data_IF_175746299858
#
_entry.id   IF_175746299858
#
_cell.length_a   1.000
_cell.length_b   1.000
_cell.length_c   1.000
_cell.angle_alpha   90.00
_cell.angle_beta   90.00
_cell.angle_gamma   90.00
#
_symmetry.space_group_name_H-M   'P 1'
#
loop_
_entity.id
_entity.type
_entity.pdbx_description
1 polymer ?
#
# COMPACT_ATOMS: atom_id res chain seq x y z
N UNK A 1 13.91 -4.04 -9.49
CA UNK A 1 12.84 -2.75 -10.66
C UNK A 1 13.95 -3.51 -12.17
N UNK A 2 13.21 -3.71 -13.35
CA UNK A 2 13.97 -4.04 -14.16
C UNK A 2 13.76 -5.68 -14.45
N UNK A 3 13.51 -6.57 -13.68
CA UNK A 3 13.22 -7.77 -14.19
C UNK A 3 11.87 -7.83 -13.53
N UNK A 4 11.25 -7.95 -12.58
CA UNK A 4 9.68 -8.62 -11.90
C UNK A 4 8.99 -7.00 -11.43
N UNK A 5 9.52 -5.72 -11.47
CA UNK A 5 9.04 -4.67 -11.09
C UNK A 5 9.61 -3.36 -11.62
N UNK A 6 8.43 -2.95 -12.27
CA UNK A 6 8.80 -1.62 -13.09
C UNK A 6 8.71 -0.34 -12.53
N UNK A 7 8.88 0.83 -13.13
CA UNK A 7 8.77 2.28 -12.54
C UNK A 7 7.53 2.72 -12.06
N UNK A 8 6.87 2.99 -10.84
CA UNK A 8 5.59 3.61 -11.06
C UNK A 8 5.50 5.27 -12.07
N UNK A 9 6.10 5.52 -11.86
CA UNK A 9 6.46 6.95 -12.93
C UNK A 9 7.15 6.66 -14.27
N UNK A 10 6.34 7.25 -15.18
CA UNK A 10 6.95 6.44 -16.45
C UNK A 10 7.77 7.92 -17.62
N UNK A 11 8.33 8.55 -17.25
CA UNK A 11 8.31 10.37 -18.09
C UNK A 11 9.81 10.19 -17.97
N UNK A 12 10.54 10.68 -19.12
CA UNK A 12 12.08 11.10 -19.43
C UNK A 12 12.23 13.02 -18.73
N UNK A 13 13.01 13.26 -18.42
CA UNK A 13 13.95 14.54 -18.40
C UNK A 13 15.34 14.37 -18.59
N UNK A 14 15.64 16.01 -19.11
CA UNK A 14 17.03 16.28 -19.03
C UNK A 14 17.41 16.69 -17.46
N UNK A 15 19.07 16.41 -17.60
CA UNK A 15 19.04 16.74 -15.76
C UNK A 15 19.08 18.19 -15.28
N UNK A 16 19.23 18.82 -16.25
CA UNK A 16 18.54 20.17 -15.48
C UNK A 16 17.01 20.51 -14.97
N UNK A 17 16.28 19.70 -15.97
CA UNK A 17 14.69 19.74 -15.20
C UNK A 17 14.29 18.67 -14.54
N UNK A 18 15.21 17.44 -14.38
CA UNK A 18 14.54 16.41 -13.46
C UNK A 18 14.27 16.83 -12.33
N UNK A 19 14.54 17.47 -11.52
CA UNK A 19 14.10 17.74 -10.07
C UNK A 19 12.73 18.46 -10.43
N UNK A 20 12.68 19.36 -11.40
CA UNK A 20 11.05 20.11 -11.96
C UNK A 20 10.09 18.90 -11.96
N UNK A 21 10.30 18.04 -12.99
CA UNK A 21 9.03 16.90 -13.01
C UNK A 21 9.01 15.94 -11.98
N UNK A 22 9.82 15.73 -10.85
CA UNK A 22 9.97 14.91 -9.92
C UNK A 22 8.49 15.77 -9.11
N UNK A 23 8.85 17.12 -8.63
CA UNK A 23 8.52 18.13 -7.70
C UNK A 23 6.50 18.02 -8.39
N UNK A 24 6.24 17.75 -9.65
CA UNK A 24 5.24 17.94 -10.16
C UNK A 24 4.47 16.87 -10.04
N UNK A 25 5.14 15.59 -9.88
CA UNK A 25 4.73 13.94 -9.80
C UNK A 25 4.50 14.00 -8.68
N UNK A 26 5.08 14.89 -7.59
CA UNK A 26 4.77 14.79 -5.98
C UNK A 26 3.53 15.65 -5.57
N UNK A 27 3.26 16.60 -6.45
CA UNK A 27 2.50 17.54 -6.20
C UNK A 27 0.74 16.89 -6.57
N UNK A 28 0.84 16.82 -7.87
CA UNK A 28 -0.19 15.30 -8.67
C UNK A 28 -0.17 14.26 -8.17
N UNK A 29 0.27 13.45 -7.24
CA UNK A 29 0.18 11.99 -6.42
C UNK A 29 -0.55 13.04 -4.88
N UNK A 30 -0.03 14.04 -4.04
CA UNK A 30 -0.57 14.84 -3.16
C UNK A 30 -1.91 14.84 -3.64
N UNK A 31 -2.29 15.79 -4.45
CA UNK A 31 -3.25 15.95 -4.80
C UNK A 31 -4.78 15.22 -5.45
N UNK A 32 -4.15 14.05 -5.96
CA UNK A 32 -4.78 12.69 -5.46
C UNK A 32 -5.56 12.62 -4.15
N UNK A 33 -4.33 12.12 -3.66
CA UNK A 33 -4.52 11.60 -2.23
C UNK A 33 -5.20 12.39 -1.35
N UNK A 34 -5.26 13.74 -1.27
CA UNK A 34 -6.16 14.67 -0.72
C UNK A 34 -7.53 14.82 -1.34
N UNK A 35 -7.64 14.77 -2.77
CA UNK A 35 -8.93 14.73 -3.15
C UNK A 35 -9.86 13.06 -2.56
N UNK A 36 -8.99 11.92 -2.90
CA UNK A 36 -9.87 11.15 -2.69
C UNK A 36 -9.96 11.09 -0.90
N UNK A 37 -9.61 11.48 -0.09
CA UNK A 37 -9.45 11.45 1.30
C UNK A 37 -10.79 12.18 1.42
N UNK A 38 -11.06 13.53 1.15
CA UNK A 38 -12.03 14.35 1.48
C UNK A 38 -13.46 13.79 0.41
N UNK A 39 -13.26 13.40 -0.51
CA UNK A 39 -14.40 12.69 -0.90
C UNK A 39 -15.19 11.14 -1.01
N UNK A 40 -14.19 10.63 0.01
CA UNK A 40 -14.12 9.29 0.43
C UNK A 40 -15.52 8.94 0.94
N UNK A 41 -16.57 10.09 1.57
CA UNK A 41 -17.71 9.91 2.15
C UNK A 41 -19.03 9.78 1.19
N UNK A 42 -18.44 10.14 -0.15
CA UNK A 42 -19.35 10.32 -1.36
C UNK A 42 -19.13 9.10 -2.30
N UNK A 43 -20.09 8.22 -2.59
CA UNK A 43 -19.99 6.97 -3.32
C UNK A 43 -18.98 5.99 -3.74
N UNK A 44 -19.54 4.63 -3.40
CA UNK A 44 -19.25 3.62 -4.16
C UNK A 44 -19.49 3.75 -6.00
N UNK A 45 -18.33 3.61 -6.59
CA UNK A 45 -18.74 3.74 -8.01
C UNK A 45 -18.30 4.44 -8.97
N UNK A 46 -17.43 4.85 -9.02
CA UNK A 46 -17.12 5.56 -10.26
C UNK A 46 -16.05 4.90 -10.86
N UNK A 47 -16.56 4.34 -11.67
CA UNK A 47 -15.88 4.00 -13.54
C UNK A 47 -16.18 5.28 -14.49
N UNK A 48 -14.63 6.00 -14.80
CA UNK A 48 -14.74 7.03 -15.70
C UNK A 48 -13.68 7.81 -15.44
N UNK A 49 -13.09 8.34 -17.05
CA UNK A 49 -12.18 9.48 -16.90
C UNK A 49 -12.71 10.54 -15.80
N UNK A 50 -11.86 10.98 -15.01
CA UNK A 50 -12.35 11.95 -13.85
C UNK A 50 -10.64 13.57 -14.19
N UNK A 51 -11.84 14.35 -15.06
CA UNK A 51 -10.49 15.61 -15.18
C UNK A 51 -10.66 16.37 -13.78
N UNK A 52 -9.19 15.88 -13.15
CA UNK A 52 -8.92 17.16 -12.37
C UNK A 52 -8.28 18.06 -12.95
N UNK A 53 -8.28 19.42 -12.51
CA UNK A 53 -7.73 20.38 -12.84
C UNK A 53 -6.51 20.57 -11.43
N UNK A 54 -5.76 19.93 -11.50
CA UNK A 54 -4.66 20.43 -10.36
C UNK A 54 -3.55 20.76 -11.33
N UNK A 55 -3.30 22.03 -10.35
CA UNK A 55 -2.23 23.04 -11.54
C UNK A 55 -2.66 23.29 -13.02
N UNK A 56 -2.17 24.22 -13.48
CA UNK A 56 -2.22 24.72 -14.75
C UNK A 56 -2.20 24.00 -15.97
N UNK A 57 -2.48 22.29 -15.83
CA UNK A 57 -2.22 21.14 -16.86
C UNK A 57 -3.31 20.56 -16.80
N UNK A 58 -4.02 20.05 -17.89
CA UNK A 58 -5.26 19.34 -18.14
C UNK A 58 -4.56 17.61 -18.09
N UNK A 59 -4.94 17.17 -17.08
CA UNK A 59 -5.06 16.00 -16.94
C UNK A 59 -5.95 15.02 -17.01
N UNK A 60 -5.73 13.92 -17.78
CA UNK A 60 -6.41 12.83 -18.04
C UNK A 60 -6.27 11.74 -17.14
N UNK A 61 -7.15 10.94 -16.17
CA UNK A 61 -6.62 10.21 -15.34
C UNK A 61 -7.99 9.07 -15.81
N UNK A 62 -7.56 8.02 -15.74
CA UNK A 62 -8.40 6.65 -15.81
C UNK A 62 -7.97 5.85 -14.54
N UNK A 63 -9.36 5.50 -14.14
CA UNK A 63 -9.73 5.23 -12.68
C UNK A 63 -9.65 3.55 -13.65
N UNK A 64 -8.99 2.85 -13.43
CA UNK A 64 -9.08 0.74 -13.13
C UNK A 64 -9.57 0.46 -11.87
N UNK A 65 -10.98 -0.48 -11.65
CA UNK A 65 -11.07 -1.50 -11.07
C UNK A 65 -10.14 -2.31 -10.73
N UNK A 66 -9.19 -2.61 -9.74
CA UNK A 66 -8.70 -3.75 -9.02
C UNK A 66 -9.78 -5.04 -8.95
N UNK A 67 -9.22 -6.30 -9.78
CA UNK A 67 -10.28 -7.54 -9.24
C UNK A 67 -10.33 -7.73 -8.15
N UNK A 68 -8.95 -8.44 -7.66
CA UNK A 68 -9.32 -8.61 -5.83
C UNK A 68 -8.64 -7.96 -5.79
N UNK A 69 -8.91 -7.48 -4.51
CA UNK A 69 -8.32 -6.05 -3.25
C UNK A 69 -7.67 -6.42 -2.48
N UNK A 70 -7.86 -7.48 -1.42
CA UNK A 70 -6.92 -7.88 -0.56
C UNK A 70 -5.27 -8.80 -1.10
N UNK A 71 -5.43 -9.25 -2.77
CA UNK A 71 -4.48 -9.56 -3.45
C UNK A 71 -2.99 -7.81 -3.29
N UNK A 72 -3.54 -7.29 -2.99
CA UNK A 72 -2.52 -5.95 -3.30
C UNK A 72 -2.26 -5.72 -1.56
N UNK A 73 -0.73 -5.57 -1.20
CA UNK A 73 -0.54 -5.06 -0.18
C UNK A 73 -1.07 -3.83 0.47
N UNK A 74 -1.40 -3.16 -0.59
CA UNK A 74 -2.04 -1.35 -0.06
C UNK A 74 -2.99 -1.29 0.45
N UNK A 75 -3.92 -2.16 -0.07
CA UNK A 75 -5.41 -2.09 0.33
C UNK A 75 -5.07 -3.32 2.20
N UNK A 76 -4.55 -4.06 1.53
CA UNK A 76 -4.88 -4.94 2.87
C UNK A 76 -3.49 -4.30 3.89
N UNK A 77 -3.20 -3.63 4.08
CA UNK A 77 -2.21 -2.53 5.00
C UNK A 77 -3.33 -1.45 5.46
N UNK A 78 -3.78 -1.11 4.62
CA UNK A 78 -5.29 -0.05 5.07
C UNK A 78 -6.38 -0.50 5.69
N UNK A 79 -6.40 -1.83 5.32
CA UNK A 79 -7.42 -2.90 6.58
C UNK A 79 -6.89 -3.07 7.57
N UNK A 80 -5.71 -3.42 7.72
CA UNK A 80 -5.15 -3.60 8.92
C UNK A 80 -4.84 -2.59 9.89
N UNK A 81 -4.24 -1.00 9.12
CA UNK A 81 -4.67 0.14 9.84
C UNK A 81 -5.45 0.75 10.62
N UNK A 82 -6.35 0.23 9.88
CA UNK A 82 -8.05 0.82 10.31
C UNK A 82 -8.70 -0.44 11.38
N UNK A 83 -8.69 -1.01 11.72
CA UNK A 83 -8.46 -2.33 12.61
C UNK A 83 -7.97 -1.86 14.05
N UNK A 84 -6.53 -1.79 13.76
CA UNK A 84 -5.42 -1.07 15.00
C UNK A 84 -5.73 0.33 15.48
N UNK A 85 -6.41 1.21 14.70
CA UNK A 85 -6.99 2.29 15.14
C UNK A 85 -8.15 1.89 15.84
N UNK A 86 -9.14 1.04 15.36
CA UNK A 86 -10.15 0.93 16.14
C UNK A 86 -9.70 -0.17 17.52
N UNK A 87 -8.51 -0.27 18.01
CA UNK A 87 -7.99 -1.31 19.21
C UNK A 87 -8.07 -2.45 19.35
N UNK A 88 -8.55 -3.04 17.90
CA UNK A 88 -8.63 -4.67 17.49
C UNK A 88 -6.99 -5.35 17.60
N UNK A 89 -7.28 -6.71 18.84
CA UNK A 89 -6.21 -7.10 19.02
C UNK A 89 -5.39 -7.45 17.58
N UNK A 90 -4.30 -6.69 17.80
CA UNK A 90 -3.34 -7.15 16.47
C UNK A 90 -3.20 -8.59 16.03
N UNK A 91 -3.02 -9.51 16.94
CA UNK A 91 -3.06 -10.96 16.66
C UNK A 91 -3.99 -11.57 16.03
N UNK A 92 -5.24 -11.08 16.00
CA UNK A 92 -6.65 -11.19 15.37
C UNK A 92 -6.82 -10.65 14.23
N UNK A 93 -6.18 -9.20 13.94
CA UNK A 93 -5.82 -8.59 12.43
C UNK A 93 -5.47 -9.46 11.63
N UNK A 94 -4.05 -9.96 12.56
CA UNK A 94 -3.00 -10.76 10.97
C UNK A 94 -4.17 -11.52 10.69
N UNK A 95 -4.12 -12.79 11.14
CA UNK A 95 -5.02 -13.87 11.63
C UNK A 95 -5.57 -13.77 9.90
N UNK A 96 -7.04 -12.56 10.35
CA UNK A 96 -7.88 -12.28 9.03
C UNK A 96 -7.52 -11.86 8.30
N UNK A 97 -6.07 -11.05 8.20
CA UNK A 97 -5.27 -10.50 6.79
C UNK A 97 -4.77 -11.51 6.12
N UNK A 98 -4.84 -12.72 6.70
CA UNK A 98 -3.79 -14.04 6.12
C UNK A 98 -5.01 -14.50 5.60
N UNK A 99 -5.85 -15.11 6.44
CA UNK A 99 -7.22 -15.65 5.81
C UNK A 99 -7.83 -15.21 4.53
N UNK A 100 -8.65 -13.90 4.15
CA UNK A 100 -8.57 -12.71 3.16
C UNK A 100 -7.18 -12.98 1.97
N UNK A 101 -5.91 -12.99 2.01
CA UNK A 101 -4.87 -12.87 1.23
C UNK A 101 -4.88 -14.74 0.59
N UNK A 102 -4.97 -15.54 0.87
CA UNK A 102 -5.45 -17.35 0.76
C UNK A 102 -6.26 -17.36 0.28
N UNK A 103 -7.83 -16.56 0.24
CA UNK A 103 -8.77 -16.63 -0.83
C UNK A 103 -8.12 -16.23 -1.74
N UNK A 104 -7.28 -15.44 -2.58
CA UNK A 104 -6.74 -15.07 -3.49
C UNK A 104 -5.76 -15.17 -4.14
N UNK A 105 -5.37 -16.46 -4.14
CA UNK A 105 -4.85 -17.41 -4.76
C UNK A 105 -3.22 -17.15 -4.49
N UNK A 106 -2.36 -16.52 -3.17
CA UNK A 106 -0.98 -16.15 -3.09
C UNK A 106 -0.55 -17.14 -2.56
N UNK A 107 0.89 -17.14 -2.96
CA UNK A 107 1.47 -18.21 -2.69
C UNK A 107 2.33 -18.23 -1.28
N UNK A 108 2.35 -16.90 -0.59
CA UNK A 108 2.64 -17.06 0.61
C UNK A 108 2.63 -15.19 0.82
N UNK A 109 2.59 -14.63 2.41
CA UNK A 109 2.59 -13.64 2.96
C UNK A 109 3.35 -13.32 4.11
N UNK A 110 3.70 -12.38 4.13
CA UNK A 110 4.36 -12.14 5.49
C UNK A 110 4.21 -10.32 5.96
N UNK A 111 3.61 -10.61 7.12
CA UNK A 111 3.08 -9.33 7.76
C UNK A 111 4.34 -9.01 8.86
N UNK A 112 4.46 -7.53 9.14
CA UNK A 112 5.46 -7.31 10.02
C UNK A 112 4.63 -6.15 10.70
N UNK A 113 4.29 -6.00 12.18
CA UNK A 113 3.92 -4.89 12.92
C UNK A 113 5.24 -4.61 14.22
N UNK A 114 5.87 -3.27 13.99
CA UNK A 114 6.41 -2.79 14.76
C UNK A 114 5.87 -1.44 15.56
N UNK A 115 6.30 -1.35 16.72
CA UNK A 115 6.33 -0.90 17.52
C UNK A 115 5.82 -0.74 19.02
N UNK A 116 4.77 0.11 19.68
CA UNK A 116 4.16 0.50 20.99
C UNK A 116 3.08 -0.70 20.64
N UNK A 117 2.98 -1.68 20.30
CA UNK A 117 1.86 -2.90 20.14
C UNK A 117 1.17 -2.65 21.78
N UNK A 118 -0.19 -2.71 21.77
CA UNK A 118 -1.22 -2.63 22.56
C UNK A 118 -0.95 -1.63 23.66
N UNK A 119 -0.09 -0.87 23.00
CA UNK A 119 0.17 0.76 24.35
C UNK A 119 1.28 0.26 25.38
N UNK A 120 2.16 -1.02 25.10
CA UNK A 120 2.66 -1.32 26.22
C UNK A 120 4.21 0.03 25.97
N UNK A 121 4.78 -0.35 27.35
CA UNK A 121 5.57 1.12 27.38
C UNK A 121 6.80 0.55 26.17
N UNK A 122 7.28 -0.76 26.54
CA UNK A 122 8.64 -1.38 25.24
C UNK A 122 7.38 -1.95 24.01
N UNK A 123 8.74 -0.84 23.20
CA UNK A 123 8.07 -0.72 21.73
C UNK A 123 8.58 -2.63 21.59
N UNK A 124 8.39 -3.17 20.16
CA UNK A 124 8.38 -4.59 19.66
C UNK A 124 8.25 -4.77 18.82
N UNK A 125 8.38 -6.36 17.97
CA UNK A 125 8.88 -6.68 16.55
C UNK A 125 7.57 -7.45 16.57
N UNK A 126 6.36 -7.72 16.25
CA UNK A 126 5.49 -9.04 15.76
C UNK A 126 5.51 -9.12 14.05
N UNK A 127 5.60 -10.28 13.93
CA UNK A 127 5.61 -11.09 12.52
C UNK A 127 5.35 -12.17 12.49
N UNK A 128 4.11 -12.56 11.25
CA UNK A 128 3.77 -14.05 11.06
C UNK A 128 4.12 -13.94 9.55
N UNK A 129 4.42 -15.41 9.34
CA UNK A 129 4.48 -16.04 8.06
C UNK A 129 3.70 -16.65 7.61
N UNK A 130 3.33 -16.92 6.24
CA UNK A 130 2.21 -18.54 6.01
C UNK A 130 2.97 -17.99 4.42
N UNK A 131 3.21 -19.46 4.55
CA UNK A 131 4.13 -19.81 2.72
C UNK A 131 5.14 -19.48 2.28
N UNK A 132 5.41 -19.30 1.12
CA UNK A 132 7.09 -19.17 0.69
C UNK A 132 7.30 -17.56 0.44
N UNK A 133 7.85 -17.17 1.18
CA UNK A 133 8.46 -15.63 0.98
C UNK A 133 10.04 -15.44 0.50
N UNK A 134 10.45 -15.62 -0.66
CA UNK A 134 11.71 -16.15 -1.17
C UNK A 134 12.27 -14.01 -1.31
N UNK A 135 13.03 -13.78 -0.06
CA UNK A 135 13.35 -12.30 -0.69
C UNK A 135 14.57 -12.03 -1.91
N UNK A 136 15.23 -13.66 -1.32
CA UNK A 136 16.70 -13.52 -1.78
C UNK A 136 16.46 -13.59 -3.42
N UNK A 137 15.44 -14.26 -4.08
CA UNK A 137 15.21 -14.86 -5.63
C UNK A 137 14.53 -13.59 -6.25
N UNK A 138 15.56 -12.72 -7.01
CA UNK A 138 15.01 -11.65 -7.99
C UNK A 138 14.49 -11.89 -9.33
N UNK A 139 13.45 -13.31 -9.33
CA UNK A 139 12.63 -14.09 -9.92
C UNK A 139 11.34 -14.15 -9.62
N UNK A 140 11.54 -13.93 -7.71
CA UNK A 140 10.29 -13.90 -7.39
C UNK A 140 9.47 -12.49 -7.27
N UNK A 141 8.40 -12.72 -8.21
CA UNK A 141 7.07 -11.73 -7.98
C UNK A 141 6.91 -11.47 -6.41
N UNK A 142 7.49 -10.37 -5.88
CA UNK A 142 6.73 -9.89 -4.74
C UNK A 142 6.21 -8.42 -4.34
N UNK A 143 5.38 -8.52 -4.03
CA UNK A 143 4.32 -6.98 -4.07
C UNK A 143 5.08 -6.54 -2.33
N UNK A 144 5.25 -5.22 -2.33
CA UNK A 144 5.70 -5.11 -0.66
C UNK A 144 4.66 -3.49 -0.20
N UNK A 145 4.19 -3.12 0.57
CA UNK A 145 3.82 -2.30 1.14
C UNK A 145 4.55 -1.36 2.19
N UNK A 146 4.59 -0.42 2.73
CA UNK A 146 4.71 0.18 4.31
C UNK A 146 3.94 1.13 4.52
N UNK A 147 3.47 1.35 5.81
CA UNK A 147 2.64 1.75 6.29
C UNK A 147 2.89 2.42 7.66
N UNK A 148 2.65 3.74 7.81
CA UNK A 148 2.43 4.16 8.97
C UNK A 148 1.17 4.22 9.93
N UNK A 149 0.85 3.71 10.95
CA UNK A 149 -0.42 3.72 11.85
C UNK A 149 -0.14 5.35 12.71
N UNK A 150 -0.69 5.64 12.71
CA UNK A 150 -0.94 6.93 14.13
C UNK A 150 -1.60 6.39 14.89
N UNK A 151 -1.08 6.19 16.47
CA UNK A 151 -2.23 5.85 17.83
C UNK A 151 -2.46 6.76 18.90
N UNK A 152 -2.60 6.50 20.17
CA UNK A 152 -2.83 7.09 20.65
C UNK A 152 -1.39 7.43 21.47
N UNK A 153 -0.95 5.87 21.46
CA UNK A 153 0.71 5.68 22.12
C UNK A 153 1.76 5.95 21.57
N UNK A 154 1.57 6.47 19.88
CA UNK A 154 2.73 6.96 19.15
C UNK A 154 2.30 5.85 17.91
N UNK A 155 3.66 6.19 17.01
CA UNK A 155 3.01 5.71 16.44
C UNK A 155 3.80 4.26 15.45
N UNK A 156 2.73 3.25 15.13
CA UNK A 156 3.21 1.81 14.72
C UNK A 156 3.11 1.73 13.15
N UNK A 157 4.40 0.91 13.00
CA UNK A 157 5.21 0.81 11.28
C UNK A 157 4.03 -0.32 11.54
N UNK A 158 3.30 -0.79 9.85
CA UNK A 158 2.92 -1.97 9.32
C UNK A 158 3.83 -2.39 7.74
N UNK A 159 4.61 -3.27 7.68
CA UNK A 159 5.06 -4.25 6.76
C UNK A 159 4.54 -5.25 6.14
N UNK A 160 4.47 -5.36 4.63
CA UNK A 160 3.76 -6.75 4.16
C UNK A 160 4.17 -6.51 3.13
N UNK A 161 4.74 -8.12 3.30
CA UNK A 161 4.84 -8.47 1.72
C UNK A 161 4.49 -9.52 1.18
N UNK A 162 4.19 -9.28 0.03
CA UNK A 162 3.17 -11.06 -1.21
C UNK A 162 3.47 -11.16 -1.59
N UNK A 163 3.80 -12.52 -1.82
CA UNK A 163 4.56 -13.67 -2.75
C UNK A 163 3.23 -13.97 -4.01
N UNK A 164 3.07 -13.47 -4.98
CA UNK A 164 2.29 -13.78 -5.91
C UNK A 164 2.86 -15.32 -6.55
N UNK A 165 4.10 -15.15 -7.41
CA UNK A 165 4.35 -16.30 -8.21
C UNK A 165 6.41 -16.01 -8.46
N UNK A 166 6.50 -17.00 -9.21
CA UNK A 166 8.28 -17.28 -9.13
C UNK A 166 7.78 -17.26 -10.75
N UNK A 167 8.65 -16.20 -11.76
CA UNK A 167 8.42 -16.77 -13.09
C UNK A 167 9.44 -17.94 -13.73
#
# INVERSE_FOLDING_TARGET
>A
LGTTQSHHSLWFAQPKKYSEGLQEDKKIRDCIKNYVQQNMRLSSGVEGIVQLNCMNWKLNIAITRIGNPYGHPNILTEFIARQLKNRVSFRKEMKKAIELTEQVDSKGIQIQIVGRIDGKEIARVEWIREGKVALQTIGAKIEYCSYRVRTIYGVLGIKIWIFIDEE
#
